data_IF_135869095361
#
_entry.id   IF_135869095361
#
_cell.length_a   1.000
_cell.length_b   1.000
_cell.length_c   1.000
_cell.angle_alpha   90.00
_cell.angle_beta   90.00
_cell.angle_gamma   90.00
#
_symmetry.space_group_name_H-M   'P 1'
#
loop_
_entity.id
_entity.type
_entity.pdbx_description
1 polymer ?
#
# COMPACT_ATOMS: atom_id res chain seq x y z
N UNK A 1 43.48 42.33 22.46
CA UNK A 1 43.87 40.30 22.12
C UNK A 1 42.53 39.66 22.58
N UNK A 2 41.61 39.30 21.57
CA UNK A 2 39.93 38.23 21.72
C UNK A 2 40.30 37.88 20.54
N UNK A 3 41.21 36.77 21.07
CA UNK A 3 40.75 35.71 19.56
C UNK A 3 40.01 34.44 20.47
N UNK A 4 38.86 34.12 20.93
CA UNK A 4 38.42 32.75 20.64
C UNK A 4 37.09 32.62 20.46
N UNK A 5 36.53 32.21 18.99
CA UNK A 5 35.21 31.95 18.79
C UNK A 5 35.40 31.38 17.34
N UNK A 6 36.18 30.25 16.59
CA UNK A 6 35.68 30.26 15.56
C UNK A 6 36.15 28.56 15.69
N UNK A 7 35.24 28.01 15.90
CA UNK A 7 35.93 26.32 16.02
C UNK A 7 34.61 25.55 16.12
N UNK A 8 33.09 26.35 16.03
CA UNK A 8 32.28 24.92 16.00
C UNK A 8 31.41 24.93 15.00
N UNK A 9 31.42 25.20 13.83
CA UNK A 9 31.13 25.15 12.17
C UNK A 9 31.74 23.82 11.77
N UNK A 10 33.01 23.76 11.59
CA UNK A 10 33.60 22.71 10.54
C UNK A 10 33.83 21.47 10.86
N UNK A 11 32.63 21.09 12.05
CA UNK A 11 32.82 19.79 12.45
C UNK A 11 31.29 18.86 11.91
N UNK A 12 29.91 19.79 12.20
CA UNK A 12 28.90 19.78 11.70
C UNK A 12 28.44 19.44 10.25
N UNK A 13 29.12 19.63 9.72
CA UNK A 13 29.12 19.43 8.00
C UNK A 13 29.25 17.81 7.37
N UNK A 14 29.21 16.47 8.57
CA UNK A 14 29.28 15.64 7.89
C UNK A 14 27.71 15.40 7.44
N UNK A 15 27.28 15.76 6.25
CA UNK A 15 26.37 15.02 5.73
C UNK A 15 25.84 13.80 4.82
N UNK A 16 25.24 13.01 5.89
CA UNK A 16 25.43 11.60 5.74
C UNK A 16 24.53 11.61 4.31
N UNK A 17 25.75 10.38 3.50
CA UNK A 17 26.01 10.94 1.93
C UNK A 17 25.40 8.84 1.82
N UNK A 18 24.97 8.59 0.89
CA UNK A 18 24.16 7.40 0.36
C UNK A 18 25.92 7.00 0.20
N UNK A 19 26.68 5.52 0.71
CA UNK A 19 27.55 4.45 0.50
C UNK A 19 27.70 3.73 -1.04
N UNK A 20 28.43 3.09 -1.95
CA UNK A 20 27.99 2.50 -2.76
C UNK A 20 26.65 1.14 -2.55
N UNK A 21 27.32 0.21 -1.04
CA UNK A 21 26.39 -0.54 -0.73
C UNK A 21 25.29 -0.02 -0.63
N UNK A 22 24.54 0.95 0.32
CA UNK A 22 23.39 1.24 0.52
C UNK A 22 22.45 1.84 -1.16
N UNK A 23 23.28 2.06 -2.11
CA UNK A 23 22.78 2.41 -3.42
C UNK A 23 22.74 1.26 -3.94
N UNK A 24 23.24 0.26 -3.87
CA UNK A 24 23.37 -1.15 -4.24
C UNK A 24 21.50 -1.69 -3.83
N UNK A 25 21.60 -1.80 -2.51
CA UNK A 25 20.85 -2.29 -1.78
C UNK A 25 19.01 -1.27 -2.59
N UNK A 26 19.47 -0.19 -2.48
CA UNK A 26 17.58 0.82 -2.59
C UNK A 26 17.69 0.26 -4.14
N UNK A 27 18.85 -0.03 -4.75
CA UNK A 27 18.63 -0.26 -6.45
C UNK A 27 17.83 -1.73 -6.77
N UNK A 28 18.24 -2.26 -5.75
CA UNK A 28 17.20 -3.72 -5.86
C UNK A 28 16.19 -4.09 -5.16
N UNK A 29 15.87 -3.16 -4.22
CA UNK A 29 14.49 -2.79 -3.77
C UNK A 29 13.83 -2.18 -4.53
N UNK A 30 14.31 -1.08 -5.31
CA UNK A 30 13.36 -0.47 -6.42
C UNK A 30 13.31 -1.73 -7.29
N UNK A 31 13.62 -2.68 -8.07
CA UNK A 31 13.65 -3.32 -8.66
C UNK A 31 12.43 -4.58 -7.97
N UNK A 32 12.73 -4.90 -6.81
CA UNK A 32 11.78 -5.46 -6.18
C UNK A 32 10.29 -5.23 -5.76
N UNK A 33 10.25 -3.73 -6.11
CA UNK A 33 8.98 -2.93 -5.83
C UNK A 33 8.08 -2.43 -6.97
N UNK A 34 8.76 -2.77 -7.95
CA UNK A 34 8.55 -2.56 -9.30
C UNK A 34 8.02 -3.83 -9.83
N UNK A 35 8.34 -5.02 -9.90
CA UNK A 35 8.21 -6.45 -9.64
C UNK A 35 6.49 -6.73 -9.11
N UNK A 36 6.52 -6.02 -7.55
CA UNK A 36 5.37 -6.33 -7.04
C UNK A 36 4.30 -5.16 -7.36
N UNK A 37 4.65 -4.22 -7.51
CA UNK A 37 3.56 -3.03 -7.97
C UNK A 37 2.84 -3.57 -9.32
N UNK A 38 3.49 -4.43 -10.05
CA UNK A 38 2.95 -4.97 -11.18
C UNK A 38 2.05 -5.91 -11.51
N UNK A 39 2.54 -6.37 -10.00
CA UNK A 39 1.45 -8.14 -9.57
C UNK A 39 0.29 -7.63 -9.22
N UNK A 40 1.14 -6.46 -8.05
CA UNK A 40 -0.35 -5.55 -7.41
C UNK A 40 -1.41 -5.17 -8.24
N UNK A 41 -1.25 -3.93 -9.45
CA UNK A 41 -1.75 -4.05 -10.07
C UNK A 41 -2.60 -4.85 -10.98
N UNK A 42 -2.19 -6.40 -11.45
CA UNK A 42 -2.61 -7.40 -11.94
C UNK A 42 -3.97 -8.09 -10.70
N UNK A 43 -3.53 -8.41 -9.96
CA UNK A 43 -4.62 -8.70 -8.41
C UNK A 43 -5.63 -7.95 -8.56
N UNK A 44 -5.28 -6.21 -8.64
CA UNK A 44 -6.42 -4.88 -8.34
C UNK A 44 -7.49 -5.12 -9.52
N UNK A 45 -6.93 -5.69 -10.97
CA UNK A 45 -7.80 -5.66 -12.42
C UNK A 45 -8.74 -6.62 -12.19
N UNK A 46 -8.19 -7.94 -11.25
CA UNK A 46 -8.76 -9.05 -11.01
C UNK A 46 -9.86 -9.02 -10.30
N UNK A 47 -9.55 -8.31 -8.84
CA UNK A 47 -10.80 -7.86 -8.03
C UNK A 47 -11.67 -7.00 -8.96
N UNK A 48 -11.31 -5.98 -9.60
CA UNK A 48 -12.38 -5.14 -10.58
C UNK A 48 -13.48 -6.32 -11.66
N UNK A 49 -12.51 -6.57 -12.29
CA UNK A 49 -12.72 -7.75 -13.72
C UNK A 49 -14.23 -9.11 -12.85
N UNK A 50 -13.62 -9.50 -11.60
CA UNK A 50 -14.72 -10.17 -11.03
C UNK A 50 -15.52 -9.58 -9.65
N UNK A 51 -15.65 -8.43 -9.79
CA UNK A 51 -16.62 -7.71 -9.28
C UNK A 51 -17.97 -7.36 -10.51
N UNK A 52 -17.07 -7.16 -11.80
CA UNK A 52 -18.30 -6.60 -12.53
C UNK A 52 -18.91 -8.01 -13.48
N UNK A 53 -18.27 -9.25 -13.35
CA UNK A 53 -18.94 -10.40 -13.58
C UNK A 53 -19.96 -10.87 -12.40
N UNK A 54 -19.76 -10.57 -11.61
CA UNK A 54 -20.85 -10.65 -10.15
C UNK A 54 -22.55 -9.84 -10.83
N UNK A 55 -21.77 -8.51 -11.52
CA UNK A 55 -22.87 -7.62 -11.67
C UNK A 55 -23.67 -8.07 -12.76
N UNK A 56 -22.93 -7.99 -13.65
CA UNK A 56 -23.62 -9.08 -15.05
C UNK A 56 -24.58 -9.77 -14.90
N UNK A 57 -23.56 -11.00 -14.10
CA UNK A 57 -24.16 -11.96 -13.74
C UNK A 57 -25.51 -11.77 -12.62
N UNK A 58 -25.94 -11.19 -11.95
CA UNK A 58 -27.15 -10.59 -10.96
C UNK A 58 -28.26 -10.50 -11.72
N UNK A 59 -27.66 -9.63 -12.76
CA UNK A 59 -28.88 -9.49 -13.88
C UNK A 59 -29.74 -11.08 -14.70
N UNK A 60 -29.10 -11.90 -14.67
CA UNK A 60 -29.68 -13.24 -15.72
C UNK A 60 -30.00 -14.27 -14.60
N UNK A 61 -29.53 -14.22 -13.71
CA UNK A 61 -29.47 -15.20 -12.61
C UNK A 61 -30.49 -15.49 -11.38
N UNK A 62 -31.70 -16.25 -11.62
CA UNK A 62 -32.74 -16.71 -10.93
C UNK A 62 -32.18 -16.96 -9.26
N UNK A 63 -32.70 -16.59 -8.10
CA UNK A 63 -32.01 -16.38 -6.95
C UNK A 63 -31.56 -17.13 -6.27
N UNK A 64 -31.81 -18.62 -7.29
CA UNK A 64 -31.43 -19.68 -6.81
C UNK A 64 -30.04 -20.44 -6.86
N UNK A 65 -29.41 -19.53 -7.57
CA UNK A 65 -28.06 -20.02 -8.12
C UNK A 65 -26.94 -19.17 -7.69
N UNK A 66 -26.93 -18.36 -6.91
CA UNK A 66 -26.10 -17.99 -5.76
C UNK A 66 -25.19 -18.85 -4.68
N UNK A 67 -24.20 -19.07 -4.94
CA UNK A 67 -23.20 -19.82 -3.74
C UNK A 67 -23.63 -18.91 -2.39
N UNK A 68 -23.86 -17.67 -2.51
CA UNK A 68 -24.44 -16.97 -1.09
C UNK A 68 -25.70 -16.80 -1.12
N UNK A 69 -26.60 -17.41 -1.44
CA UNK A 69 -28.29 -17.20 -1.28
C UNK A 69 -28.95 -17.76 0.36
N UNK A 70 -27.62 -18.64 0.62
CA UNK A 70 -28.09 -19.41 2.47
C UNK A 70 -27.84 -18.03 3.56
N UNK A 71 -26.51 -17.25 2.93
CA UNK A 71 -26.34 -16.24 3.52
C UNK A 71 -27.12 -14.58 3.61
N UNK A 72 -28.28 -15.06 2.70
CA UNK A 72 -29.24 -13.68 2.55
C UNK A 72 -28.44 -12.23 1.99
N UNK A 73 -26.89 -12.37 1.82
CA UNK A 73 -26.09 -10.92 1.21
C UNK A 73 -26.33 -11.61 -0.24
N UNK A 74 -27.31 -10.58 -1.04
CA UNK A 74 -27.04 -10.21 -2.66
C UNK A 74 -26.09 -10.39 -3.29
N UNK A 75 -25.77 -10.58 -4.43
CA UNK A 75 -24.77 -10.99 -5.32
C UNK A 75 -24.39 -9.06 -5.49
N UNK A 76 -25.18 -8.36 -5.46
CA UNK A 76 -24.93 -7.26 -5.59
C UNK A 76 -23.80 -6.69 -4.14
N UNK A 77 -24.21 -7.15 -3.21
CA UNK A 77 -22.81 -6.72 -2.07
C UNK A 77 -21.90 -7.49 -2.40
N UNK A 78 -21.65 -8.18 -2.91
CA UNK A 78 -19.74 -8.73 -3.27
C UNK A 78 -19.25 -8.13 -3.96
N UNK A 79 -20.54 -7.22 -5.02
CA UNK A 79 -19.25 -6.77 -5.82
C UNK A 79 -19.26 -5.24 -5.22
N UNK A 80 -20.07 -5.06 -4.43
CA UNK A 80 -19.49 -3.56 -3.81
C UNK A 80 -18.57 -4.10 -3.22
N UNK A 81 -17.78 -5.21 -2.61
CA UNK A 81 -16.59 -5.03 -1.61
C UNK A 81 -15.91 -5.61 -2.67
N UNK A 82 -15.71 -6.23 -3.50
CA UNK A 82 -14.58 -6.33 -4.56
C UNK A 82 -14.06 -5.00 -5.18
N UNK A 83 -15.71 -4.24 -5.41
CA UNK A 83 -14.58 -2.94 -5.74
C UNK A 83 -14.11 -1.82 -5.14
N UNK A 84 -14.19 -2.11 -3.54
CA UNK A 84 -13.67 -1.65 -2.52
C UNK A 84 -12.58 -1.91 -1.99
N UNK A 85 -12.44 -3.13 -1.72
CA UNK A 85 -11.44 -3.48 -1.68
C UNK A 85 -9.80 -3.39 -2.56
N UNK A 86 -10.31 -3.57 -4.01
CA UNK A 86 -9.93 -3.20 -5.21
C UNK A 86 -9.11 -1.42 -5.31
N UNK A 87 -10.17 -0.62 -4.80
CA UNK A 87 -9.70 0.99 -4.52
C UNK A 87 -8.52 1.16 -2.98
N UNK A 88 -8.66 -0.02 -2.44
CA UNK A 88 -8.17 0.05 -0.87
C UNK A 88 -6.69 -0.51 -1.14
N UNK A 89 -6.36 -1.73 -1.70
CA UNK A 89 -5.39 -1.93 -2.77
C UNK A 89 -4.63 -1.24 -3.48
N UNK A 90 -5.41 -0.38 -4.10
CA UNK A 90 -4.73 0.13 -5.62
C UNK A 90 -3.88 1.22 -4.68
N UNK A 91 -3.97 2.16 -4.13
CA UNK A 91 -3.26 3.34 -3.33
C UNK A 91 -1.77 2.59 -2.88
N UNK A 92 -1.41 1.95 -1.89
CA UNK A 92 -0.61 1.36 -1.79
C UNK A 92 0.65 0.37 -2.68
N UNK A 93 0.04 -0.08 -3.48
CA UNK A 93 0.51 -0.76 -4.75
C UNK A 93 0.92 0.58 -5.77
N UNK A 94 0.14 1.74 -6.19
CA UNK A 94 0.48 2.46 -6.77
C UNK A 94 2.12 3.84 -5.99
N UNK A 95 2.02 3.79 -4.91
CA UNK A 95 3.13 4.41 -4.00
C UNK A 95 4.35 3.53 -4.32
N UNK A 96 4.10 2.50 -4.34
CA UNK A 96 5.34 1.13 -4.26
C UNK A 96 5.63 1.26 -6.06
N UNK A 97 4.41 1.63 -6.56
CA UNK A 97 5.47 1.95 -7.89
C UNK A 97 5.92 3.15 -8.13
N UNK A 98 5.62 4.19 -7.28
CA UNK A 98 6.10 5.24 -7.56
C UNK A 98 7.34 5.95 -7.16
N UNK A 99 7.86 4.63 -5.85
CA UNK A 99 8.89 4.51 -5.21
C UNK A 99 10.30 3.78 -6.14
N UNK A 100 9.40 2.75 -6.80
CA UNK A 100 10.73 2.09 -7.84
C UNK A 100 10.97 3.41 -8.81
N UNK A 101 10.09 3.55 -9.68
CA UNK A 101 10.67 4.71 -10.28
C UNK A 101 11.29 5.82 -9.86
N UNK A 102 10.94 6.72 -8.85
CA UNK A 102 11.91 7.65 -8.55
C UNK A 102 12.90 7.23 -8.02
N UNK A 103 13.23 5.82 -6.82
CA UNK A 103 14.79 5.45 -6.77
C UNK A 103 15.14 5.23 -7.95
N UNK A 104 14.82 4.59 -8.54
CA UNK A 104 15.44 4.17 -9.64
C UNK A 104 16.27 5.58 -10.49
N UNK A 105 15.36 6.63 -10.75
CA UNK A 105 15.76 8.00 -11.56
C UNK A 105 17.09 8.53 -10.28
N UNK A 106 16.68 8.89 -8.97
CA UNK A 106 17.52 8.82 -8.13
C UNK A 106 19.34 8.75 -8.37
N UNK A 107 19.05 7.26 -8.35
CA UNK A 107 20.17 6.69 -8.23
C UNK A 107 20.85 6.44 -9.69
N UNK A 108 19.96 6.79 -10.99
CA UNK A 108 21.34 7.24 -12.28
C UNK A 108 21.72 8.43 -12.12
N UNK A 109 20.61 9.31 -12.27
CA UNK A 109 20.70 10.91 -12.51
C UNK A 109 21.73 11.57 -11.17
N UNK A 110 21.82 10.71 -9.99
CA UNK A 110 22.24 11.64 -8.80
C UNK A 110 21.38 12.70 -8.27
N UNK A 111 19.91 12.20 -8.16
CA UNK A 111 19.02 13.82 -8.55
C UNK A 111 18.41 13.50 -6.89
N UNK A 112 18.90 14.34 -5.95
CA UNK A 112 18.45 14.57 -4.28
C UNK A 112 17.22 14.83 -4.47
N UNK A 113 16.28 15.22 -5.53
CA UNK A 113 14.61 15.66 -5.55
C UNK A 113 14.04 13.99 -5.68
N UNK A 114 14.59 13.65 -6.45
CA UNK A 114 14.15 11.98 -6.69
C UNK A 114 14.39 11.35 -5.70
N UNK A 115 15.53 11.31 -5.20
CA UNK A 115 15.58 10.68 -4.00
C UNK A 115 14.61 10.80 -2.68
N UNK A 116 14.27 12.24 -2.46
CA UNK A 116 13.22 12.75 -1.57
C UNK A 116 11.75 12.18 -2.14
N UNK A 117 11.80 12.72 -3.22
CA UNK A 117 10.44 12.13 -3.48
C UNK A 117 10.30 10.00 -3.54
N UNK A 118 11.27 10.03 -3.95
CA UNK A 118 11.16 7.86 -3.40
C UNK A 118 10.78 8.30 -2.13
N UNK A 119 11.57 8.39 -1.47
CA UNK A 119 11.36 8.11 0.24
C UNK A 119 10.18 8.75 0.11
N UNK A 120 9.68 9.81 0.37
CA UNK A 120 8.64 10.36 0.62
C UNK A 120 6.66 9.21 -0.41
N UNK A 121 7.09 8.63 -0.93
CA UNK A 121 6.28 7.53 -1.66
C UNK A 121 6.17 6.30 -0.86
N UNK A 122 7.31 5.89 0.05
CA UNK A 122 7.82 4.77 0.56
C UNK A 122 7.08 4.80 2.03
N UNK A 123 7.34 6.02 2.34
CA UNK A 123 7.03 5.96 3.89
C UNK A 123 5.13 6.08 3.45
N UNK A 124 4.90 6.74 2.39
CA UNK A 124 3.06 6.93 2.26
C UNK A 124 2.63 5.44 1.87
N UNK A 125 3.30 4.88 1.33
CA UNK A 125 3.00 2.95 1.07
C UNK A 125 2.98 2.81 2.76
N UNK A 126 4.04 2.94 3.73
CA UNK A 126 3.81 1.95 5.00
C UNK A 126 3.01 3.03 6.00
N UNK A 127 2.27 4.21 5.62
CA UNK A 127 1.70 4.89 6.82
C UNK A 127 0.23 4.21 6.13
N UNK A 128 -0.15 4.35 5.05
CA UNK A 128 -1.25 3.47 4.30
C UNK A 128 -1.69 2.29 4.88
N UNK A 129 -0.80 1.16 4.42
CA UNK A 129 -0.67 0.18 5.14
C UNK A 129 -0.97 0.11 6.90
N UNK A 130 -0.30 0.27 7.71
CA UNK A 130 -0.16 0.61 9.11
C UNK A 130 -1.63 1.67 9.68
N UNK A 131 -2.56 2.55 9.11
CA UNK A 131 -3.13 2.48 9.14
C UNK A 131 -5.34 1.72 8.53
N UNK A 132 -4.41 1.21 7.58
CA UNK A 132 -5.31 0.34 7.17
C UNK A 132 -4.85 -1.30 8.24
N UNK A 133 -4.23 -1.55 8.67
CA UNK A 133 -3.84 -2.72 9.44
C UNK A 133 -4.78 -2.36 10.55
N UNK A 134 -4.73 -1.32 10.96
CA UNK A 134 -5.04 -0.66 12.53
C UNK A 134 -7.01 -0.89 12.76
N UNK A 135 -7.30 -0.71 11.29
CA UNK A 135 -8.68 -0.50 11.06
C UNK A 135 -9.14 -1.84 10.86
N UNK A 136 -8.50 -2.62 9.93
CA UNK A 136 -8.56 -3.98 10.30
C UNK A 136 -8.60 -4.89 11.52
N UNK A 137 -7.76 -4.44 12.70
CA UNK A 137 -7.73 -5.21 13.51
C UNK A 137 -8.66 -4.76 14.73
N UNK A 138 -9.34 -3.29 14.40
CA UNK A 138 -10.37 -2.49 15.30
C UNK A 138 -11.94 -3.17 14.70
N UNK A 139 -11.70 -3.69 13.23
CA UNK A 139 -13.42 -4.39 13.50
C UNK A 139 -12.85 -5.33 13.68
N UNK A 140 -11.67 -6.49 13.78
CA UNK A 140 -11.68 -7.67 14.34
C UNK A 140 -12.29 -8.31 15.75
N UNK A 141 -11.60 -6.85 16.26
CA UNK A 141 -11.81 -6.62 18.02
C UNK A 141 -13.74 -6.91 18.54
N UNK A 142 -14.09 -5.63 17.30
CA UNK A 142 -15.19 -5.31 16.98
C UNK A 142 -16.29 -6.59 16.97
N UNK A 143 -15.97 -7.57 16.09
CA UNK A 143 -16.37 -8.65 15.74
C UNK A 143 -16.71 -9.87 16.48
N UNK A 144 -15.55 -10.02 17.29
CA UNK A 144 -14.83 -10.99 18.52
C UNK A 144 -15.90 -10.56 19.70
N UNK A 145 -15.95 -9.41 19.77
CA UNK A 145 -16.63 -8.63 21.26
C UNK A 145 -18.37 -8.96 21.26
N UNK A 146 -18.65 -9.09 19.93
CA UNK A 146 -20.09 -8.95 19.17
C UNK A 146 -20.67 -10.84 19.38
N UNK A 147 -19.72 -11.06 19.09
CA UNK A 147 -19.28 -13.06 18.90
C UNK A 147 -19.58 -13.35 20.35
N UNK A 148 -18.98 -13.09 21.01
CA UNK A 148 -19.02 -13.21 22.92
C UNK A 148 -20.04 -13.06 23.75
N UNK A 149 -20.72 -11.54 22.74
CA UNK A 149 -22.25 -11.25 23.34
C UNK A 149 -23.41 -11.94 22.87
N UNK A 150 -22.94 -12.10 21.95
CA UNK A 150 -24.15 -13.46 20.66
C UNK A 150 -24.11 -14.56 21.79
N UNK A 151 -23.19 -14.98 22.05
CA UNK A 151 -23.25 -16.58 22.75
C UNK A 151 -23.63 -16.70 24.08
N UNK A 152 -23.37 -15.55 24.90
CA UNK A 152 -23.81 -15.87 26.30
C UNK A 152 -25.36 -15.57 26.40
N UNK A 153 -26.15 -14.98 25.51
CA UNK A 153 -27.27 -14.39 25.27
C UNK A 153 -27.90 -15.84 24.82
#
# INVERSE_FOLDING_TARGET
MELKQQDDSVFDNFELRLNENSKNFLRETAKWAFILSIVGFIMIGIFVFVAVLFIVMSSALSSNVSPFAQSGLGTEYISIVYLVMALLYFFPVFYLYKFSRKMKSALIEKNTEDLTAAFSNLKSHYKFIGITMLIVIGIYVLIFAFALIGILI
#
